data_IF_885422681577
#
_entry.id   IF_885422681577
#
_cell.length_a   1.000
_cell.length_b   1.000
_cell.length_c   1.000
_cell.angle_alpha   90.00
_cell.angle_beta   90.00
_cell.angle_gamma   90.00
#
_symmetry.space_group_name_H-M   'P 1'
#
loop_
_entity.id
_entity.type
_entity.pdbx_description
1 polymer ?
#
# COMPACT_ATOMS: atom_id res chain seq x y z
N UNK A 1 27.12 -4.49 -2.82
CA UNK A 1 26.80 -3.97 -1.66
C UNK A 1 26.37 -2.46 -1.76
N UNK A 2 24.82 -1.94 -1.98
CA UNK A 2 24.45 -1.21 -1.80
C UNK A 2 25.02 0.10 -1.03
N UNK A 3 25.67 0.95 -1.14
CA UNK A 3 25.83 1.95 -0.15
C UNK A 3 24.97 3.19 -0.05
N UNK A 4 24.62 3.11 1.05
CA UNK A 4 23.92 4.00 1.59
C UNK A 4 24.49 5.61 1.24
N UNK A 5 23.51 6.22 0.80
CA UNK A 5 23.82 7.58 0.16
C UNK A 5 23.28 8.43 1.47
N UNK A 6 23.79 8.87 2.33
CA UNK A 6 23.92 9.83 3.53
C UNK A 6 23.78 11.15 2.83
N UNK A 7 22.81 11.87 2.21
CA UNK A 7 22.46 13.21 1.91
C UNK A 7 21.01 13.43 1.77
N UNK A 8 20.32 13.95 3.01
CA UNK A 8 19.33 14.69 2.38
C UNK A 8 19.58 16.38 2.35
N UNK A 9 19.14 16.59 1.34
CA UNK A 9 19.30 17.96 0.88
C UNK A 9 17.76 19.01 1.91
N UNK A 10 18.12 19.51 2.24
CA UNK A 10 17.57 20.79 3.02
C UNK A 10 16.52 21.63 1.71
N UNK A 11 15.62 21.60 1.04
CA UNK A 11 14.98 22.42 0.17
C UNK A 11 13.47 22.92 0.59
N UNK A 12 13.73 24.10 1.03
CA UNK A 12 12.69 25.03 1.00
C UNK A 12 12.17 24.63 2.76
N UNK A 13 13.12 23.82 3.62
CA UNK A 13 12.77 24.10 4.86
C UNK A 13 12.29 22.50 5.02
N UNK A 14 12.17 21.65 4.21
CA UNK A 14 11.65 19.92 4.16
C UNK A 14 13.19 19.40 3.95
N UNK A 15 12.89 18.50 4.80
CA UNK A 15 13.86 17.23 4.32
C UNK A 15 13.09 16.19 3.49
N UNK A 16 13.90 15.93 2.38
CA UNK A 16 13.69 15.57 0.85
C UNK A 16 14.51 14.22 1.02
N UNK A 17 14.30 13.40 1.20
CA UNK A 17 14.78 11.37 0.90
C UNK A 17 15.11 11.51 -0.67
N UNK A 18 15.76 11.59 -1.37
CA UNK A 18 16.19 10.59 -2.41
C UNK A 18 15.75 9.16 -2.75
N UNK A 19 15.12 8.66 -3.34
CA UNK A 19 14.55 6.99 -3.20
C UNK A 19 15.82 7.34 -4.39
N UNK A 20 16.83 6.59 -4.37
CA UNK A 20 17.38 6.06 -5.49
C UNK A 20 17.33 4.14 -5.34
N UNK A 21 16.29 4.15 -6.46
CA UNK A 21 16.10 2.82 -6.94
C UNK A 21 17.53 2.42 -8.18
N UNK A 22 18.06 1.40 -7.92
CA UNK A 22 19.74 1.16 -8.42
C UNK A 22 19.01 0.72 -9.58
N UNK A 23 17.88 1.11 -10.83
CA UNK A 23 17.61 0.38 -12.06
C UNK A 23 18.66 -0.09 -13.36
N UNK A 24 19.79 0.04 -12.76
CA UNK A 24 20.99 -0.76 -13.83
C UNK A 24 21.15 -2.37 -13.09
N UNK A 25 20.57 -2.40 -11.50
CA UNK A 25 20.42 -3.64 -11.38
C UNK A 25 19.30 -4.66 -11.37
N UNK A 26 18.40 -3.49 -11.88
CA UNK A 26 17.14 -4.49 -11.86
C UNK A 26 16.59 -4.56 -13.37
N UNK A 27 17.29 -4.06 -14.12
CA UNK A 27 16.99 -4.21 -15.57
C UNK A 27 17.48 -6.05 -16.29
N UNK A 28 17.43 -7.19 -15.17
CA UNK A 28 17.29 -8.09 -15.51
C UNK A 28 16.69 -9.11 -14.29
N UNK A 29 15.97 -7.92 -13.29
CA UNK A 29 15.19 -8.68 -12.26
C UNK A 29 13.73 -8.81 -12.56
N UNK A 30 13.09 -9.76 -11.87
CA UNK A 30 11.70 -9.74 -11.70
C UNK A 30 11.33 -8.81 -10.64
N UNK A 31 10.35 -7.43 -10.46
CA UNK A 31 10.03 -6.91 -9.36
C UNK A 31 8.68 -7.26 -9.75
N UNK A 32 8.03 -7.73 -7.99
CA UNK A 32 6.74 -8.47 -8.32
C UNK A 32 6.25 -7.08 -6.93
N UNK A 33 5.16 -6.08 -6.69
CA UNK A 33 4.71 -5.52 -5.85
C UNK A 33 3.40 -5.91 -5.78
N UNK A 34 3.02 -6.65 -4.42
CA UNK A 34 1.92 -6.96 -3.85
C UNK A 34 1.44 -6.06 -2.95
N UNK A 35 0.16 -6.26 -3.01
CA UNK A 35 -1.01 -4.85 -2.45
C UNK A 35 -0.43 -3.54 -2.25
N UNK A 36 0.12 -2.87 -3.19
CA UNK A 36 0.46 -1.70 -3.26
C UNK A 36 -0.73 -0.98 -2.87
N UNK A 37 -0.74 -0.47 -1.99
CA UNK A 37 -1.39 0.68 -1.54
C UNK A 37 -0.91 2.30 -1.14
N UNK A 38 -1.63 3.35 -2.49
CA UNK A 38 -0.92 4.43 -2.39
C UNK A 38 -1.29 5.14 -1.52
N UNK A 39 -0.89 5.52 0.11
CA UNK A 39 -1.09 6.58 0.73
C UNK A 39 -1.11 7.91 -0.29
N UNK A 40 -2.20 8.81 0.14
CA UNK A 40 -2.25 10.00 -0.28
C UNK A 40 -1.00 11.01 0.34
N UNK A 41 0.00 11.45 -0.30
CA UNK A 41 0.72 11.96 -0.41
C UNK A 41 -0.10 13.46 -0.52
N UNK A 42 0.29 13.91 0.03
CA UNK A 42 -0.64 15.86 -0.10
C UNK A 42 -0.37 16.27 -0.80
N UNK A 43 0.91 16.17 -2.09
CA UNK A 43 1.58 16.92 -2.81
C UNK A 43 1.30 15.69 -3.76
N UNK A 44 0.49 14.64 -4.23
CA UNK A 44 0.62 13.80 -5.12
C UNK A 44 1.41 13.31 -6.23
N UNK A 45 2.15 13.97 -5.51
CA UNK A 45 3.88 13.30 -5.99
C UNK A 45 4.52 11.74 -6.26
N UNK A 46 3.95 11.20 -5.07
CA UNK A 46 4.30 9.91 -5.11
C UNK A 46 3.81 8.89 -6.24
N UNK A 47 2.61 8.78 -6.46
CA UNK A 47 2.04 8.29 -7.97
C UNK A 47 2.97 8.65 -9.27
N UNK A 48 3.37 9.94 -9.26
CA UNK A 48 3.40 10.25 -10.96
C UNK A 48 5.42 9.90 -11.02
N UNK A 49 6.21 10.07 -9.65
CA UNK A 49 7.21 9.57 -9.51
C UNK A 49 7.37 8.12 -9.48
N UNK A 50 6.89 7.04 -9.20
CA UNK A 50 6.14 5.53 -8.99
C UNK A 50 5.92 5.24 -10.34
N UNK A 51 4.95 6.01 -10.80
CA UNK A 51 4.86 5.42 -12.89
C UNK A 51 6.28 5.74 -13.65
N UNK A 52 7.01 6.73 -13.51
CA UNK A 52 8.31 6.80 -13.80
C UNK A 52 9.33 5.73 -13.55
N UNK A 53 9.68 5.85 -12.38
CA UNK A 53 10.80 4.59 -12.41
C UNK A 53 10.09 3.47 -12.73
N UNK A 54 8.84 3.05 -12.61
CA UNK A 54 8.45 2.06 -13.20
C UNK A 54 8.20 2.03 -14.64
N UNK A 55 8.17 2.37 -15.23
CA UNK A 55 8.45 2.70 -16.79
C UNK A 55 9.93 2.51 -17.18
N UNK A 56 10.61 3.43 -16.46
CA UNK A 56 12.26 4.05 -16.66
C UNK A 56 12.62 2.09 -16.58
N UNK A 57 12.30 0.95 -15.12
CA UNK A 57 12.82 -0.21 -15.25
C UNK A 57 12.64 -1.10 -16.65
N UNK A 58 11.41 -0.89 -16.73
CA UNK A 58 10.57 -1.23 -17.78
C UNK A 58 11.40 -1.48 -19.39
N UNK A 59 11.88 -0.34 -19.78
CA UNK A 59 12.25 0.21 -20.19
C UNK A 59 13.86 0.14 -20.77
N UNK A 60 14.11 -0.75 -19.92
CA UNK A 60 15.67 -1.06 -19.21
C UNK A 60 15.82 -2.36 -19.54
N UNK A 61 14.70 -3.02 -19.67
CA UNK A 61 14.78 -5.24 -19.85
C UNK A 61 13.94 -5.29 -18.67
N UNK A 62 13.45 -4.85 -17.52
CA UNK A 62 13.18 -5.60 -16.44
C UNK A 62 11.55 -5.99 -16.42
N UNK A 63 11.04 -7.00 -15.64
CA UNK A 63 9.61 -7.38 -15.99
C UNK A 63 9.03 -6.59 -14.52
N UNK A 64 7.84 -6.32 -14.35
CA UNK A 64 7.25 -5.33 -13.56
C UNK A 64 5.61 -5.99 -13.43
N UNK A 65 5.08 -6.80 -12.37
CA UNK A 65 3.99 -6.84 -11.92
C UNK A 65 3.94 -6.26 -10.69
N UNK A 66 2.55 -5.22 -11.00
CA UNK A 66 1.20 -4.72 -9.41
C UNK A 66 0.85 -5.35 -9.72
N UNK A 67 0.43 -6.14 -8.55
CA UNK A 67 -0.92 -6.14 -7.67
C UNK A 67 -1.76 -5.51 -6.58
N UNK A 68 -2.66 -4.90 -6.44
CA UNK A 68 -3.20 -4.01 -5.41
C UNK A 68 -4.90 -4.33 -5.64
N UNK A 69 -5.45 -4.44 -4.54
CA UNK A 69 -6.38 -4.13 -4.51
C UNK A 69 -7.36 -2.62 -4.37
N UNK A 70 -6.73 -1.68 -4.71
CA UNK A 70 -6.75 -0.17 -4.96
C UNK A 70 -5.92 0.70 -5.48
N UNK A 71 -6.22 0.84 -6.90
CA UNK A 71 -5.30 1.51 -7.55
C UNK A 71 -5.91 3.17 -8.40
N UNK A 72 -6.02 4.31 -7.48
CA UNK A 72 -6.11 5.53 -8.00
C UNK A 72 -5.93 5.48 -9.74
N UNK A 73 -7.67 5.53 -10.30
CA UNK A 73 -7.62 5.61 -11.86
C UNK A 73 -6.63 6.65 -12.72
N UNK A 74 -6.21 7.50 -11.98
CA UNK A 74 -5.07 8.55 -12.38
C UNK A 74 -3.58 8.04 -12.59
N UNK A 75 -3.50 6.97 -11.04
CA UNK A 75 -1.95 6.66 -11.24
C UNK A 75 -1.56 5.28 -12.49
N UNK A 76 -3.04 4.36 -12.50
CA UNK A 76 -2.95 3.63 -13.38
C UNK A 76 -2.77 4.28 -15.07
N UNK A 77 -3.43 5.75 -15.18
CA UNK A 77 -3.08 6.79 -16.20
C UNK A 77 -1.42 6.90 -16.23
N UNK A 78 -1.04 7.56 -15.45
CA UNK A 78 0.19 7.63 -15.33
C UNK A 78 0.95 6.42 -15.33
N UNK A 79 0.86 4.94 -15.64
CA UNK A 79 1.45 4.46 -15.24
C UNK A 79 1.96 3.84 -17.20
N UNK A 80 0.36 3.64 -17.41
CA UNK A 80 0.07 4.07 -19.33
C UNK A 80 0.60 5.12 -19.77
N UNK A 81 0.66 6.05 -19.87
CA UNK A 81 1.67 7.52 -20.58
C UNK A 81 2.95 7.18 -20.40
N UNK A 82 3.70 7.09 -19.44
CA UNK A 82 5.27 6.98 -18.63
C UNK A 82 5.79 5.62 -20.05
N UNK A 83 4.47 4.22 -19.47
CA UNK A 83 4.92 2.95 -20.44
C UNK A 83 4.67 3.50 -22.33
N UNK A 84 3.92 3.98 -22.53
CA UNK A 84 3.52 4.70 -23.90
C UNK A 84 5.07 5.52 -24.20
N UNK A 85 5.60 6.59 -23.35
CA UNK A 85 6.44 7.55 -23.69
C UNK A 85 7.73 6.47 -23.91
N UNK A 86 8.16 5.35 -23.35
CA UNK A 86 9.16 4.56 -23.61
C UNK A 86 8.78 3.34 -24.38
N UNK A 87 8.02 3.19 -25.27
CA UNK A 87 7.69 2.07 -25.59
C UNK A 87 7.90 0.55 -25.28
N UNK A 88 7.18 1.17 -23.79
CA UNK A 88 7.44 -0.22 -23.11
C UNK A 88 5.84 -0.90 -23.12
N UNK A 89 5.47 -2.79 -22.99
CA UNK A 89 4.33 -3.12 -23.36
C UNK A 89 3.15 -3.01 -21.45
N UNK A 90 2.49 -2.30 -21.59
CA UNK A 90 1.86 -2.08 -20.64
C UNK A 90 0.42 -2.75 -20.84
N UNK A 91 0.60 -4.01 -20.05
CA UNK A 91 -0.95 -5.01 -19.35
C UNK A 91 -1.61 -4.49 -18.54
N UNK A 92 -3.14 -4.19 -18.13
CA UNK A 92 -3.88 -3.53 -17.44
C UNK A 92 -4.83 -4.83 -17.03
N UNK A 93 -5.37 -5.43 -16.10
CA UNK A 93 -6.63 -6.69 -15.76
C UNK A 93 -7.11 -5.78 -14.39
N UNK A 94 -8.39 -5.48 -14.60
CA UNK A 94 -9.69 -4.76 -13.52
C UNK A 94 -10.04 -6.45 -13.30
N UNK A 95 -9.77 -7.17 -12.03
CA UNK A 95 -10.67 -8.00 -11.79
C UNK A 95 -11.69 -7.87 -10.87
N UNK A 96 -12.50 -8.09 -11.08
CA UNK A 96 -14.19 -7.81 -10.40
C UNK A 96 -14.01 -8.43 -8.87
N UNK A 97 -14.39 -7.51 -8.38
CA UNK A 97 -14.89 -7.88 -6.74
C UNK A 97 -15.80 -8.45 -6.81
N UNK A 98 -16.35 -9.36 -5.98
CA UNK A 98 -17.62 -9.75 -5.43
C UNK A 98 -18.06 -8.85 -4.43
N UNK A 99 -19.12 -8.14 -4.54
CA UNK A 99 -20.18 -7.04 -3.48
C UNK A 99 -19.50 -7.76 -2.00
N UNK A 100 -18.98 -7.68 -0.68
CA UNK A 100 -19.13 -7.10 0.21
C UNK A 100 -20.51 -7.57 0.73
N UNK A 101 -21.10 -8.32 1.26
CA UNK A 101 -22.71 -9.24 1.91
C UNK A 101 -23.32 -7.70 1.89
N UNK A 102 -22.00 -7.55 3.35
CA UNK A 102 -23.09 -6.58 4.23
C UNK A 102 -22.15 -5.57 4.70
N UNK A 103 -21.74 -4.15 4.48
CA UNK A 103 -21.02 -3.37 4.81
C UNK A 103 -21.61 -1.82 5.90
N UNK A 104 -21.63 -2.17 6.84
CA UNK A 104 -22.34 -1.18 8.21
C UNK A 104 -20.96 -0.20 8.53
N UNK A 105 -21.40 1.49 8.13
CA UNK A 105 -20.58 2.25 8.73
C UNK A 105 -20.81 2.28 9.91
N UNK A 106 -20.43 2.43 11.18
CA UNK A 106 -20.61 2.86 12.27
C UNK A 106 -20.05 4.25 12.50
N UNK A 107 -20.97 5.39 12.80
CA UNK A 107 -20.23 6.36 13.07
C UNK A 107 -19.49 6.86 14.25
N UNK A 108 -19.35 5.67 15.15
CA UNK A 108 -19.34 5.49 16.86
C UNK A 108 -17.93 5.11 16.65
N UNK A 109 -17.14 5.22 17.86
CA UNK A 109 -15.77 4.82 18.21
C UNK A 109 -16.18 3.00 18.47
N UNK A 110 -15.13 2.10 18.01
CA UNK A 110 -15.70 0.57 17.78
C UNK A 110 -15.28 0.16 19.40
N UNK A 111 -15.86 -0.34 19.99
CA UNK A 111 -15.41 -0.31 21.54
C UNK A 111 -15.73 -2.04 21.42
N UNK A 112 -15.63 -2.50 22.70
CA UNK A 112 -15.44 -4.05 22.99
C UNK A 112 -16.52 -5.09 23.48
N UNK A 113 -17.99 -3.87 23.37
CA UNK A 113 -19.49 -4.65 23.51
C UNK A 113 -19.73 -4.77 21.93
N UNK A 114 -19.36 -3.96 21.04
CA UNK A 114 -19.72 -4.15 19.67
C UNK A 114 -19.01 -5.47 19.29
N UNK A 115 -18.20 -5.47 19.89
CA UNK A 115 -17.83 -6.88 18.86
C UNK A 115 -18.27 -8.22 19.11
N UNK A 116 -18.53 -9.12 18.47
CA UNK A 116 -19.26 -10.58 18.51
C UNK A 116 -18.08 -11.55 18.95
N UNK A 117 -17.76 -12.47 19.87
CA UNK A 117 -17.06 -13.37 21.18
C UNK A 117 -17.10 -14.46 19.58
N UNK A 118 -18.20 -14.58 19.48
CA UNK A 118 -18.84 -16.69 19.17
C UNK A 118 -17.97 -16.55 17.56
N UNK A 119 -18.10 -15.31 16.55
CA UNK A 119 -17.54 -15.32 15.07
C UNK A 119 -16.38 -15.66 15.20
N UNK A 120 -15.49 -15.68 13.84
CA UNK A 120 -14.44 -15.24 13.40
C UNK A 120 -14.26 -14.05 13.20
N UNK A 121 -14.28 -13.27 13.59
CA UNK A 121 -14.09 -11.82 13.47
C UNK A 121 -12.76 -11.02 13.62
N UNK A 122 -12.27 -10.90 12.78
CA UNK A 122 -11.09 -9.66 12.75
C UNK A 122 -11.45 -8.57 13.12
N UNK A 123 -10.83 -7.19 14.23
CA UNK A 123 -10.60 -6.13 14.05
C UNK A 123 -9.38 -5.95 13.91
N UNK A 124 -9.38 -4.68 13.03
CA UNK A 124 -8.31 -4.23 12.44
C UNK A 124 -8.05 -2.34 13.39
N UNK A 125 -7.13 -2.25 14.43
CA UNK A 125 -7.12 -0.91 14.87
C UNK A 125 -5.97 0.02 13.65
N UNK A 126 -5.75 1.16 14.17
CA UNK A 126 -4.85 2.09 13.41
C UNK A 126 -4.17 2.41 14.62
N UNK A 127 -3.77 2.07 15.53
CA UNK A 127 -2.64 1.48 16.52
C UNK A 127 -2.39 0.57 17.56
N UNK A 128 -1.13 0.26 17.67
CA UNK A 128 -0.81 -0.99 18.46
C UNK A 128 -1.40 -0.42 20.03
N UNK A 129 -1.85 1.19 20.32
CA UNK A 129 -2.06 1.42 21.42
C UNK A 129 -3.76 1.36 21.87
N UNK A 130 -4.48 1.51 20.54
CA UNK A 130 -5.94 0.99 20.79
C UNK A 130 -6.00 -0.59 20.14
N UNK A 131 -5.55 -1.28 19.64
CA UNK A 131 -5.23 -2.48 19.62
C UNK A 131 -5.10 -3.39 21.21
N UNK A 132 -4.17 -3.10 21.91
CA UNK A 132 -4.27 -2.96 23.20
C UNK A 132 -5.46 -3.15 24.55
N UNK A 133 -5.74 -1.32 24.31
CA UNK A 133 -7.01 -1.03 24.93
C UNK A 133 -8.01 -2.11 24.53
N UNK A 134 -8.28 -2.36 23.17
CA UNK A 134 -9.71 -3.07 22.80
C UNK A 134 -9.16 -4.70 23.01
N UNK A 135 -7.78 -5.18 23.07
CA UNK A 135 -8.01 -6.26 23.52
C UNK A 135 -7.92 -6.91 25.31
N UNK A 136 -7.83 -6.25 25.99
CA UNK A 136 -8.23 -6.54 27.49
C UNK A 136 -9.84 -6.20 27.74
N UNK A 137 -10.31 -4.96 27.08
CA UNK A 137 -11.88 -4.98 26.92
C UNK A 137 -12.37 -6.50 26.52
N UNK A 138 -11.62 -7.27 25.04
CA UNK A 138 -12.74 -8.42 24.78
C UNK A 138 -12.29 -9.84 25.92
N UNK A 139 -10.99 -9.49 26.51
CA UNK A 139 -10.53 -10.59 27.40
C UNK A 139 -11.22 -10.41 28.31
N UNK A 140 -12.34 -9.58 28.97
CA UNK A 140 -12.96 -9.63 30.43
C UNK A 140 -14.40 -9.85 29.44
N UNK A 141 -15.01 -9.22 28.29
CA UNK A 141 -16.16 -9.27 27.54
C UNK A 141 -16.28 -10.92 26.80
N UNK A 142 -15.24 -11.83 26.69
CA UNK A 142 -15.18 -12.86 25.47
C UNK A 142 -14.58 -13.86 26.64
N UNK A 143 -14.74 -13.93 27.56
CA UNK A 143 -13.86 -15.10 28.92
C UNK A 143 -14.56 -16.58 28.37
N UNK A 144 -13.51 -17.17 28.01
CA UNK A 144 -13.50 -18.43 27.25
C UNK A 144 -13.67 -18.89 26.04
N UNK A 145 -13.37 -17.85 25.20
CA UNK A 145 -12.97 -18.03 23.78
C UNK A 145 -11.89 -17.33 23.68
N UNK A 146 -10.75 -17.90 22.76
CA UNK A 146 -9.81 -17.49 22.17
C UNK A 146 -9.12 -16.12 21.83
N UNK A 147 -8.95 -15.14 22.33
CA UNK A 147 -8.63 -13.94 21.45
C UNK A 147 -7.33 -14.08 21.05
N UNK A 148 -6.95 -14.03 19.77
CA UNK A 148 -5.61 -14.00 19.41
C UNK A 148 -5.19 -12.18 18.94
N UNK A 149 -4.58 -11.95 19.48
CA UNK A 149 -3.65 -10.52 19.19
C UNK A 149 -2.50 -10.75 18.49
#
# INVERSE_FOLDING_TARGET
>A
MAKRVQTWPESGGAETGRYSMPDGLQELSLSIMDDVHLIQDEVFLGPRVLAKIIADIAASGGFIIISSATLPDAFIQYIEEEAKRRGVNYISKKVSKSKPRNVLKLGEELTADKVECRGKTLVIANSVVKARDLSKGLEEKCKGFEVLT
#
